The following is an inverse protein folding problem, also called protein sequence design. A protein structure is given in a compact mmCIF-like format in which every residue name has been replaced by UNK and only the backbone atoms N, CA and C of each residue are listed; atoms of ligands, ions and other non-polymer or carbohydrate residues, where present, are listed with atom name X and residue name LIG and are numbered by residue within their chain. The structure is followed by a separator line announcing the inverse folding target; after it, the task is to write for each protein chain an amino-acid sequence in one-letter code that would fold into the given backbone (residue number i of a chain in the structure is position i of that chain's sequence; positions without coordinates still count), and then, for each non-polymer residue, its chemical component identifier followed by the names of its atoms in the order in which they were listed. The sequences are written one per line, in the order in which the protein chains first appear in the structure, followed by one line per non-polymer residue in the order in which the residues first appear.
data_IF_771296676335
#
_entry.id   IF_771296676335
#
_cell.length_a   1.000
_cell.length_b   1.000
_cell.length_c   1.000
_cell.angle_alpha   90.00
_cell.angle_beta   90.00
_cell.angle_gamma   90.00
#
_symmetry.space_group_name_H-M   'P 1'
#
loop_
_entity.id
_entity.type
_entity.pdbx_description
1 polymer ?
#
# COMPACT_ATOMS: atom_id res chain seq x y z
N UNK A 1 -7.29 9.83 8.68
CA UNK A 1 -6.96 9.73 7.30
C UNK A 1 -6.64 10.67 6.51
N UNK A 2 -6.02 11.38 6.21
CA UNK A 2 -4.68 12.41 5.41
C UNK A 2 -4.04 12.07 4.28
N UNK A 3 -3.37 10.61 4.22
CA UNK A 3 -2.66 10.24 3.08
C UNK A 3 -2.94 8.61 3.08
N UNK A 4 -2.73 8.02 2.18
CA UNK A 4 -3.34 6.43 2.02
C UNK A 4 -1.90 6.41 0.66
N UNK A 5 -1.13 5.13 1.01
CA UNK A 5 -0.11 4.31 0.08
C UNK A 5 -0.94 3.00 -0.26
N UNK A 6 -1.05 2.89 -1.66
CA UNK A 6 -1.52 1.62 -2.29
C UNK A 6 -0.54 1.25 -2.82
N UNK A 7 0.21 -0.27 -2.79
CA UNK A 7 0.59 -1.03 -3.15
C UNK A 7 0.33 -2.32 -3.64
N UNK A 8 0.28 -2.50 -5.13
CA UNK A 8 -0.13 -3.63 -5.87
C UNK A 8 0.75 -4.26 -6.51
N UNK A 9 0.30 -6.06 -7.03
CA UNK A 9 1.29 -6.47 -7.22
C UNK A 9 1.80 -6.21 -8.71
N UNK A 10 0.37 -5.67 -9.65
CA UNK A 10 0.43 -5.30 -11.03
C UNK A 10 -0.83 -4.31 -11.06
N UNK A 11 -0.88 -2.62 -11.46
CA UNK A 11 -1.72 -1.94 -12.04
C UNK A 11 -1.91 -2.60 -13.49
N UNK A 12 -1.45 -3.06 -14.49
CA UNK A 12 -1.64 -3.53 -15.07
C UNK A 12 -3.09 -5.23 -15.08
N UNK A 13 -2.91 -5.06 -14.20
CA UNK A 13 -4.16 -6.28 -13.96
C UNK A 13 -5.25 -5.69 -13.30
N UNK A 14 -6.56 -5.71 -14.11
CA UNK A 14 -8.26 -4.92 -13.71
C UNK A 14 -8.54 -5.20 -12.01
N UNK A 15 -8.21 -6.65 -11.79
CA UNK A 15 -8.24 -6.71 -10.24
C UNK A 15 -7.81 -5.93 -9.39
N UNK A 16 -6.46 -5.84 -9.34
CA UNK A 16 -5.63 -4.46 -8.65
C UNK A 16 -5.84 -3.23 -8.89
N UNK A 17 -6.32 -2.80 -10.36
CA UNK A 17 -6.83 -1.45 -10.33
C UNK A 17 -8.29 -1.16 -9.38
N UNK A 18 -9.48 -2.40 -9.69
CA UNK A 18 -10.57 -1.89 -9.47
C UNK A 18 -10.24 -2.45 -7.87
N UNK A 19 -9.63 -3.12 -6.83
CA UNK A 19 -8.87 -2.94 -5.37
C UNK A 19 -8.52 -1.65 -5.27
N UNK A 20 -7.66 -0.67 -5.97
CA UNK A 20 -6.80 0.28 -5.71
C UNK A 20 -8.08 1.34 -5.47
N UNK A 21 -8.75 1.31 -6.46
CA UNK A 21 -9.88 2.41 -7.21
C UNK A 21 -11.01 2.29 -6.05
N UNK A 22 -11.27 0.78 -5.33
CA UNK A 22 -12.33 0.42 -4.38
C UNK A 22 -11.67 1.22 -3.30
N UNK A 23 -10.74 1.19 -2.79
CA UNK A 23 -9.94 1.87 -1.63
C UNK A 23 -9.68 3.39 -1.89
N UNK A 24 -9.61 3.81 -3.10
CA UNK A 24 -9.27 4.95 -3.00
C UNK A 24 -10.79 5.85 -3.13
N UNK A 25 -11.75 5.24 -3.34
CA UNK A 25 -12.87 5.95 -3.60
C UNK A 25 -13.50 6.20 -1.98
N UNK A 26 -13.28 5.06 -1.05
CA UNK A 26 -13.63 4.66 0.09
C UNK A 26 -12.87 6.08 0.91
N UNK A 27 -11.55 5.93 0.70
CA UNK A 27 -11.01 6.50 1.22
C UNK A 27 -11.16 8.35 1.24
N UNK A 28 -11.84 8.41 -0.13
CA UNK A 28 -12.62 10.16 -0.47
C UNK A 28 -13.63 10.27 0.36
N UNK A 29 -14.34 9.04 0.33
CA UNK A 29 -15.73 9.41 1.05
C UNK A 29 -15.52 9.59 2.61
N UNK A 30 -14.34 9.34 3.43
CA UNK A 30 -14.39 9.71 4.53
C UNK A 30 -13.57 10.74 4.80
N UNK A 31 -12.94 11.21 3.95
CA UNK A 31 -12.35 12.24 3.41
C UNK A 31 -11.45 13.24 2.48
N UNK A 32 -12.65 14.05 1.68
CA UNK A 32 -12.53 14.09 0.17
C UNK A 32 -11.31 14.93 -0.45
N UNK A 33 -10.30 15.56 1.13
CA UNK A 33 -9.09 16.12 0.87
C UNK A 33 -8.05 15.26 1.06
N UNK A 34 -7.92 13.41 1.44
CA UNK A 34 -7.14 12.57 1.11
C UNK A 34 -6.05 12.48 0.26
N UNK A 35 -4.68 12.34 0.40
CA UNK A 35 -3.97 12.09 -0.79
C UNK A 35 -3.81 10.75 -0.65
N UNK A 36 -3.99 10.06 -2.11
CA UNK A 36 -3.78 8.51 -2.21
C UNK A 36 -2.38 8.55 -3.27
N UNK A 37 -1.95 7.61 -3.26
CA UNK A 37 -0.54 7.16 -3.85
C UNK A 37 -0.79 5.83 -3.78
N UNK A 38 -0.72 5.55 -5.64
CA UNK A 38 -1.22 4.21 -6.33
C UNK A 38 -0.06 3.33 -7.06
N UNK A 39 0.79 2.57 -6.59
CA UNK A 39 2.19 1.81 -7.19
C UNK A 39 1.88 0.87 -7.56
N UNK A 40 2.53 0.06 -8.63
CA UNK A 40 2.42 -0.84 -8.93
C UNK A 40 3.90 -1.28 -8.28
N UNK A 41 4.23 -2.35 -7.89
CA UNK A 41 5.31 -3.35 -7.35
C UNK A 41 5.90 -4.03 -8.56
N UNK A 42 4.73 -4.16 -9.63
CA UNK A 42 5.29 -5.41 -11.17
C UNK A 42 6.31 -6.39 -10.93
N UNK A 43 5.42 -7.40 -9.02
CA UNK A 43 5.70 -8.31 -9.12
C UNK A 43 7.56 -8.66 -8.31
N UNK A 44 8.06 -7.24 -8.29
CA UNK A 44 9.67 -7.13 -7.98
C UNK A 44 9.62 -6.83 -6.86
N UNK A 45 10.04 -7.67 -5.92
CA UNK A 45 10.40 -7.23 -4.46
C UNK A 45 11.26 -5.81 -3.55
N UNK A 46 12.18 -6.36 -4.68
CA UNK A 46 12.99 -4.58 -4.19
C UNK A 46 12.50 -3.58 -4.67
N UNK A 47 11.67 -3.39 -5.69
CA UNK A 47 10.57 -2.10 -5.84
C UNK A 47 10.09 -2.34 -5.09
N UNK A 48 9.18 -3.18 -4.12
CA UNK A 48 8.16 -3.02 -3.12
C UNK A 48 8.92 -2.59 -2.05
N UNK A 49 9.44 -2.91 -1.64
CA UNK A 49 10.84 -2.56 -0.21
C UNK A 49 10.59 -1.28 -0.23
N UNK A 50 11.17 -0.76 -1.37
CA UNK A 50 11.24 0.97 -2.03
C UNK A 50 10.18 1.55 -1.49
N UNK A 51 8.87 1.19 -2.10
CA UNK A 51 7.65 1.85 -2.18
C UNK A 51 7.56 1.64 -0.40
N UNK A 52 7.39 0.79 0.20
CA UNK A 52 7.15 0.73 1.82
C UNK A 52 7.92 2.11 2.24
N UNK A 53 9.35 2.18 1.97
CA UNK A 53 10.12 2.78 2.80
C UNK A 53 9.79 4.19 2.13
N UNK A 54 9.14 4.64 0.71
CA UNK A 54 8.76 6.26 0.12
C UNK A 54 7.45 6.24 1.34
N UNK A 55 6.51 5.65 1.45
CA UNK A 55 5.49 5.37 1.93
C UNK A 55 5.83 5.68 3.98
N UNK A 56 6.64 5.12 4.40
CA UNK A 56 7.23 5.63 5.55
C UNK A 56 8.06 7.28 5.89
N UNK A 57 8.54 7.57 4.96
CA UNK A 57 9.47 8.99 4.77
C UNK A 57 8.13 9.81 4.04
N UNK A 58 7.29 9.07 3.40
CA UNK A 58 6.12 10.80 3.62
C UNK A 58 4.63 10.56 4.61
N UNK A 59 4.75 9.97 5.34
CA UNK A 59 4.42 9.80 6.85
C UNK A 59 2.70 9.21 6.51
N UNK A 60 2.28 8.78 5.38
CA UNK A 60 1.07 8.01 5.04
C UNK A 60 0.61 7.68 6.68
N UNK A 61 -0.81 7.89 6.50
CA UNK A 61 -1.46 7.21 7.75
C UNK A 61 -1.85 5.59 7.29
N UNK A 62 -2.12 5.27 6.58
CA UNK A 62 -2.80 3.82 6.11
C UNK A 62 -1.85 3.33 4.63
N UNK A 63 -1.12 1.94 5.14
CA UNK A 63 -0.70 1.51 3.60
C UNK A 63 -1.51 0.44 2.90
N UNK A 64 -2.26 -0.02 2.19
CA UNK A 64 -2.75 -1.14 1.60
C UNK A 64 -1.53 -1.60 0.46
N UNK A 65 -1.87 -2.66 0.87
CA UNK A 65 -0.82 -3.54 0.50
C UNK A 65 -1.15 -5.47 -0.29
N UNK A 66 -0.52 -5.28 -1.55
CA UNK A 66 -0.86 -6.87 -1.86
C UNK A 66 1.23 -7.24 -1.89
N UNK A 67 1.37 -7.81 -1.13
CA UNK A 67 2.72 -8.40 -1.16
C UNK A 67 3.15 -9.34 -2.26
N UNK A 68 4.42 -8.95 -2.92
CA UNK A 68 4.49 -9.93 -3.57
C UNK A 68 5.39 -11.26 -3.35
N UNK A 69 5.50 -10.98 -1.70
CA UNK A 69 6.19 -12.02 -1.27
C UNK A 69 5.74 -11.79 0.35
N UNK A 70 4.68 -12.42 1.21
CA UNK A 70 4.67 -12.11 2.15
C UNK A 70 5.51 -12.09 3.22
N UNK A 71 6.47 -13.38 3.23
CA UNK A 71 7.26 -13.69 4.44
C UNK A 71 8.62 -12.54 4.49
N UNK A 72 8.83 -12.23 2.78
CA UNK A 72 10.24 -11.39 2.37
C UNK A 72 9.59 -10.28 2.71
N UNK A 73 8.45 -9.69 3.02
CA UNK A 73 7.95 -8.27 3.16
C UNK A 73 7.77 -8.09 4.69
N UNK A 74 7.99 -9.05 5.32
CA UNK A 74 7.60 -9.50 7.06
C UNK A 74 8.57 -8.20 7.62
N UNK A 75 9.78 -8.00 7.35
CA UNK A 75 10.21 -6.77 7.78
C UNK A 75 10.39 -5.29 7.47
N UNK A 76 9.98 -5.19 6.06
CA UNK A 76 9.36 -3.71 5.86
C UNK A 76 7.74 -3.38 6.26
N UNK A 77 6.91 -4.50 6.41
CA UNK A 77 5.95 -4.09 6.83
C UNK A 77 5.91 -4.00 8.62
N UNK A 78 6.36 -5.12 9.03
CA UNK A 78 7.09 -4.47 10.47
C UNK A 78 7.70 -2.96 10.61
N UNK A 79 8.55 -2.31 9.97
CA UNK A 79 9.04 -1.14 9.93
C UNK A 79 8.29 -0.30 9.75
N UNK A 80 7.28 -0.11 8.73
CA UNK A 80 5.73 0.42 8.51
C UNK A 80 4.83 1.06 9.79
N UNK A 81 4.39 -0.46 10.71
CA UNK A 81 4.07 -0.20 11.57
C UNK A 81 4.69 0.44 12.73
N UNK A 82 5.99 -0.15 12.93
CA UNK A 82 6.98 0.53 14.12
C UNK A 82 6.79 2.15 13.64
N UNK A 83 6.84 2.69 12.66
CA UNK A 83 6.51 4.33 12.25
C UNK A 83 5.41 5.00 12.62
N UNK A 84 4.18 3.77 13.17
CA UNK A 84 2.65 4.42 13.79
C UNK A 84 1.96 3.89 12.41
N UNK A 85 1.75 3.81 11.06
CA UNK A 85 1.52 3.32 9.95
C UNK A 85 0.70 2.58 10.56
N UNK A 86 -0.15 2.58 9.96
CA UNK A 86 -1.71 1.33 9.51
C UNK A 86 -1.42 0.90 8.34
N UNK A 87 -0.93 -1.24 8.44
CA UNK A 87 -0.82 -1.55 6.99
C UNK A 87 -1.93 -2.55 7.00
N UNK A 88 -2.95 -2.53 5.90
CA UNK A 88 -4.12 -3.66 5.74
C UNK A 88 -3.37 -4.63 4.66
N UNK A 89 -2.33 -6.02 4.90
CA UNK A 89 -3.09 -6.43 3.50
C UNK A 89 -4.19 -7.40 3.12
N UNK A 90 -3.80 -7.18 1.56
CA UNK A 90 -5.23 -7.62 0.45
C UNK A 90 -4.67 -8.60 -0.19
N UNK A 91 -5.86 -9.49 -0.99
CA UNK A 91 -5.69 -10.43 -1.22
C UNK A 91 -4.88 -12.21 -1.37
N UNK A 92 -3.48 -11.54 -0.15
CA UNK A 92 -2.74 -12.16 -0.17
C UNK A 92 -2.72 -11.93 1.79
N UNK A 93 -2.13 -12.52 2.37
CA UNK A 93 -1.73 -12.49 3.93
C UNK A 93 -0.55 -11.47 3.98
N UNK A 94 0.03 -10.66 4.91
CA UNK A 94 0.90 -9.54 5.10
C UNK A 94 1.58 -9.93 6.43
#
# INVERSE_FOLDING_TARGET
LKALGISMGSLGNPYFVTLADGATARAKELNPSVKVTSVSADYDLSKQFSQIDNFISSKVDLILINAVDPSAMASAIKKARDAGIIVVAVDVDA
#
